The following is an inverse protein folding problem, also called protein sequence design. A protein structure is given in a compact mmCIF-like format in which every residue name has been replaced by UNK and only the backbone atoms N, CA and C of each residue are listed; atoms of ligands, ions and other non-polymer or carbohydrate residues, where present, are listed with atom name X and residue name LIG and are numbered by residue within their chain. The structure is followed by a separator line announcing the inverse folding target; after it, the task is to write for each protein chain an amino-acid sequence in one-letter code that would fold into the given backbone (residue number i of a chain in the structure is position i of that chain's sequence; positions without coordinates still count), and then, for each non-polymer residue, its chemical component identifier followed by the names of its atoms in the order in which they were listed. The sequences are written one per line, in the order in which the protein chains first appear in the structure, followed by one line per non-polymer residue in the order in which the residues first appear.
data_IF_624511695443
#
_entry.id   IF_624511695443
#
_cell.length_a   1.000
_cell.length_b   1.000
_cell.length_c   1.000
_cell.angle_alpha   90.00
_cell.angle_beta   90.00
_cell.angle_gamma   90.00
#
_symmetry.space_group_name_H-M   'P 1'
#
loop_
_entity.id
_entity.type
_entity.pdbx_description
1 polymer ?
#
# COMPACT_ATOMS: atom_id res chain seq x y z
N UNK A 1 2.13 29.33 5.03
CA UNK A 1 3.57 28.91 3.98
C UNK A 1 4.40 29.55 3.89
N UNK A 2 5.95 29.16 4.71
CA UNK A 2 6.85 30.46 5.20
C UNK A 2 7.46 30.74 3.71
N UNK A 3 8.01 32.46 3.57
CA UNK A 3 9.12 32.27 2.26
C UNK A 3 10.14 31.22 1.68
N UNK A 4 11.01 30.66 3.18
CA UNK A 4 12.02 29.56 2.82
C UNK A 4 11.13 28.58 2.14
N UNK A 5 10.46 27.98 2.28
CA UNK A 5 9.80 26.82 1.82
C UNK A 5 9.77 26.82 0.17
N UNK A 6 9.12 28.35 -0.29
CA UNK A 6 9.10 28.55 -1.23
C UNK A 6 10.50 28.68 -2.36
N UNK A 7 11.67 29.38 -1.34
CA UNK A 7 12.84 29.63 -2.57
C UNK A 7 13.35 27.99 -2.08
N UNK A 8 13.54 27.50 -1.24
CA UNK A 8 13.73 26.04 -1.45
C UNK A 8 13.10 24.78 -2.60
N UNK A 9 11.94 25.11 -2.62
CA UNK A 9 11.00 24.29 -3.54
C UNK A 9 11.66 24.80 -5.10
N UNK A 10 11.72 26.28 -5.29
CA UNK A 10 12.13 26.83 -6.78
C UNK A 10 13.64 26.51 -6.82
N UNK A 11 14.44 26.36 -6.06
CA UNK A 11 15.81 25.81 -6.15
C UNK A 11 15.83 24.22 -6.21
N UNK A 12 15.28 23.52 -6.16
CA UNK A 12 14.90 22.26 -6.44
C UNK A 12 14.16 21.93 -7.39
N UNK A 13 13.57 22.85 -7.97
CA UNK A 13 13.03 22.85 -9.14
C UNK A 13 14.30 22.87 -10.41
N UNK A 14 14.65 24.36 -9.91
CA UNK A 14 16.28 24.45 -10.69
C UNK A 14 16.96 23.48 -10.53
N UNK A 15 17.35 22.58 -9.90
CA UNK A 15 18.60 21.53 -9.99
C UNK A 15 17.89 20.65 -11.23
N UNK A 16 16.56 19.97 -10.23
CA UNK A 16 16.08 19.15 -11.44
C UNK A 16 16.03 19.38 -12.65
N UNK A 17 15.41 20.52 -13.46
CA UNK A 17 15.47 20.68 -14.41
C UNK A 17 16.71 20.41 -15.16
N UNK A 18 17.76 21.33 -14.66
CA UNK A 18 19.32 21.28 -14.98
C UNK A 18 19.77 19.87 -15.03
N UNK A 19 19.61 19.13 -14.11
CA UNK A 19 19.84 17.86 -13.99
C UNK A 19 19.42 16.94 -14.95
N UNK A 20 17.98 17.19 -15.26
CA UNK A 20 17.33 16.49 -16.60
C UNK A 20 18.13 17.10 -17.84
N UNK A 21 18.45 18.04 -18.21
CA UNK A 21 19.42 18.81 -19.48
C UNK A 21 20.03 18.34 -19.41
N UNK A 22 21.54 18.19 -18.31
CA UNK A 22 22.63 17.36 -18.41
C UNK A 22 22.57 15.78 -19.08
N UNK A 23 21.55 15.25 -17.88
CA UNK A 23 21.18 13.79 -18.44
C UNK A 23 20.94 13.70 -19.96
N UNK A 24 20.44 14.73 -20.40
CA UNK A 24 19.36 14.68 -21.89
C UNK A 24 21.13 15.06 -23.43
N UNK A 25 21.98 16.03 -22.78
CA UNK A 25 23.09 16.47 -23.33
C UNK A 25 23.91 15.44 -23.14
N UNK A 26 24.04 14.28 -22.36
CA UNK A 26 25.18 13.47 -22.06
C UNK A 26 24.47 12.11 -23.16
N UNK A 27 23.28 12.02 -23.42
CA UNK A 27 22.48 10.98 -24.11
C UNK A 27 22.79 11.51 -25.38
N UNK A 28 22.93 12.87 -25.78
CA UNK A 28 22.57 13.39 -27.25
C UNK A 28 24.26 13.09 -27.78
N UNK A 29 24.78 13.81 -26.85
CA UNK A 29 26.10 13.89 -27.52
C UNK A 29 26.91 12.67 -27.41
N UNK A 30 27.41 11.86 -28.22
CA UNK A 30 27.83 10.87 -28.36
C UNK A 30 28.82 10.65 -27.86
N UNK A 31 29.73 11.66 -27.95
CA UNK A 31 31.35 11.85 -27.20
C UNK A 31 31.23 11.37 -25.31
N UNK A 32 30.18 12.00 -25.32
CA UNK A 32 29.70 12.47 -24.14
C UNK A 32 28.69 11.58 -23.12
N UNK A 33 28.33 10.28 -24.01
CA UNK A 33 27.09 9.25 -23.60
C UNK A 33 28.44 8.13 -22.84
N UNK A 34 27.75 8.12 -21.29
CA UNK A 34 28.45 7.12 -20.21
C UNK A 34 28.48 5.58 -20.81
N UNK A 35 27.66 5.36 -21.71
CA UNK A 35 27.75 3.90 -22.23
C UNK A 35 28.40 3.79 -23.31
N UNK A 36 28.82 4.96 -24.21
CA UNK A 36 29.73 4.73 -25.57
C UNK A 36 31.07 4.98 -25.07
N UNK A 37 30.98 5.36 -24.20
CA UNK A 37 32.75 5.90 -23.57
C UNK A 37 33.40 4.54 -22.59
N UNK A 38 32.41 4.10 -21.82
CA UNK A 38 32.58 2.44 -21.33
C UNK A 38 32.71 1.54 -22.12
N UNK A 39 32.14 1.40 -23.08
CA UNK A 39 32.43 -0.02 -24.51
C UNK A 39 33.78 0.87 -25.00
N UNK A 40 34.07 2.30 -25.22
CA UNK A 40 35.29 2.37 -25.79
C UNK A 40 36.54 1.82 -24.68
N UNK A 41 36.59 2.34 -23.72
CA UNK A 41 37.14 1.72 -22.65
C UNK A 41 37.74 0.52 -22.45
N UNK A 42 37.30 -0.28 -22.44
CA UNK A 42 36.85 -2.04 -23.19
C UNK A 42 36.75 -2.32 -24.31
N UNK A 43 37.56 -1.89 -25.09
CA UNK A 43 37.13 -2.56 -26.50
C UNK A 43 38.09 -3.55 -26.81
N UNK A 44 39.37 -3.51 -26.29
CA UNK A 44 40.46 -4.34 -26.26
C UNK A 44 40.60 -5.91 -26.08
N UNK A 45 41.05 -6.24 -27.05
CA UNK A 45 41.16 -8.14 -26.33
C UNK A 45 41.79 -8.71 -25.31
N UNK A 46 41.43 -9.46 -24.16
CA UNK A 46 40.84 -10.27 -24.56
C UNK A 46 39.07 -10.06 -24.02
N UNK A 47 39.13 -9.23 -23.13
CA UNK A 47 37.68 -8.88 -22.87
C UNK A 47 36.94 -7.58 -23.49
N UNK A 48 36.42 -8.30 -24.49
CA UNK A 48 35.68 -7.06 -25.43
C UNK A 48 34.32 -6.91 -24.78
N UNK A 49 34.13 -5.84 -24.57
CA UNK A 49 32.28 -5.44 -24.37
C UNK A 49 31.35 -5.01 -25.18
N UNK A 50 30.71 -5.66 -25.86
CA UNK A 50 30.29 -5.25 -26.84
C UNK A 50 28.37 -4.37 -26.09
N UNK A 51 27.79 -3.87 -27.11
CA UNK A 51 26.45 -2.95 -26.38
C UNK A 51 25.61 -4.02 -26.10
N UNK A 52 25.37 -4.97 -26.48
CA UNK A 52 24.43 -6.56 -25.87
C UNK A 52 24.87 -6.64 -24.78
N UNK A 53 25.98 -6.30 -24.20
CA UNK A 53 26.55 -7.41 -22.77
C UNK A 53 25.50 -6.18 -21.67
N UNK A 54 25.95 -4.78 -22.24
CA UNK A 54 25.25 -3.85 -20.73
C UNK A 54 23.76 -3.76 -21.01
N UNK A 55 23.42 -3.52 -22.13
CA UNK A 55 22.26 -4.29 -22.78
C UNK A 55 21.20 -5.45 -22.06
N UNK A 56 21.81 -6.67 -22.04
CA UNK A 56 21.13 -8.04 -21.35
C UNK A 56 21.70 -7.57 -19.93
N UNK A 57 22.56 -6.90 -19.59
CA UNK A 57 22.71 -6.54 -17.77
C UNK A 57 21.60 -5.93 -17.02
N UNK A 58 21.80 -4.67 -18.26
CA UNK A 58 20.41 -3.96 -17.30
C UNK A 58 19.19 -4.21 -17.25
N UNK A 59 18.67 -5.59 -18.39
CA UNK A 59 17.26 -6.41 -18.89
C UNK A 59 17.45 -7.23 -17.32
N UNK A 60 18.39 -8.02 -16.89
CA UNK A 60 18.75 -8.86 -15.86
C UNK A 60 18.68 -7.99 -14.45
N UNK A 61 19.41 -7.00 -14.26
CA UNK A 61 18.84 -6.10 -13.44
C UNK A 61 17.65 -5.62 -12.84
N UNK A 62 17.17 -4.62 -14.15
CA UNK A 62 15.63 -4.55 -14.44
C UNK A 62 14.70 -5.61 -13.88
N UNK A 63 14.84 -7.04 -14.79
CA UNK A 63 14.13 -8.51 -14.11
C UNK A 63 14.02 -8.45 -12.70
N UNK A 64 15.62 -8.72 -12.50
CA UNK A 64 15.08 -8.78 -10.57
C UNK A 64 15.18 -7.82 -10.12
N UNK A 65 15.40 -6.51 -10.07
CA UNK A 65 14.31 -5.88 -9.26
C UNK A 65 12.94 -5.44 -9.66
N UNK A 66 12.51 -6.03 -10.49
CA UNK A 66 10.86 -6.22 -11.05
C UNK A 66 10.47 -7.17 -10.05
N UNK A 67 11.34 -8.61 -10.08
CA UNK A 67 10.70 -9.73 -9.20
C UNK A 67 10.82 -9.40 -7.82
N UNK A 68 11.93 -8.66 -7.10
CA UNK A 68 11.89 -8.21 -6.02
C UNK A 68 11.02 -7.91 -5.63
N UNK A 69 10.62 -6.39 -5.98
CA UNK A 69 9.46 -5.52 -5.57
C UNK A 69 8.15 -5.46 -5.87
N UNK A 70 7.53 -6.83 -6.94
CA UNK A 70 6.49 -7.85 -7.32
C UNK A 70 5.33 -7.19 -6.35
N UNK A 71 5.99 -7.31 -5.00
CA UNK A 71 5.22 -6.93 -3.89
C UNK A 71 4.38 -5.67 -3.26
N UNK A 72 5.37 -4.60 -3.52
CA UNK A 72 5.24 -3.01 -3.67
C UNK A 72 4.81 -2.51 -4.90
N UNK A 73 4.78 -3.09 -5.86
CA UNK A 73 4.26 -2.82 -7.39
C UNK A 73 2.93 -3.40 -7.29
N UNK A 74 2.11 -4.44 -6.95
CA UNK A 74 1.13 -4.73 -6.55
C UNK A 74 0.22 -4.23 -5.72
N UNK A 75 0.89 -3.93 -4.26
CA UNK A 75 0.46 -3.04 -3.12
C UNK A 75 0.13 -1.63 -3.85
N UNK A 76 0.93 -1.00 -4.53
CA UNK A 76 0.80 0.29 -5.28
C UNK A 76 -0.33 0.82 -6.25
N UNK A 77 -0.38 -0.26 -7.49
CA UNK A 77 -1.29 -0.96 -8.02
C UNK A 77 -2.75 -0.74 -7.27
N UNK A 78 -2.69 -1.54 -6.38
CA UNK A 78 -4.44 -1.75 -5.98
C UNK A 78 -4.32 -0.69 -5.04
N UNK A 79 -3.69 0.21 -4.19
CA UNK A 79 -4.10 1.75 -3.63
C UNK A 79 -4.57 2.03 -4.93
N UNK A 80 -3.50 2.73 -5.70
CA UNK A 80 -4.18 3.11 -6.88
C UNK A 80 -5.64 2.88 -7.48
N UNK A 81 -5.86 2.00 -7.64
CA UNK A 81 -7.10 0.77 -8.78
C UNK A 81 -8.09 1.60 -7.62
N UNK A 82 -8.04 1.25 -6.11
CA UNK A 82 -9.37 1.95 -5.02
C UNK A 82 -8.87 2.74 -5.08
N UNK A 83 -8.03 3.94 -4.56
CA UNK A 83 -7.82 5.48 -5.09
C UNK A 83 -8.71 5.74 -6.03
N UNK A 84 -8.61 5.71 -7.06
CA UNK A 84 -9.26 5.94 -8.39
C UNK A 84 -10.89 5.83 -8.36
N UNK A 85 -11.10 4.68 -7.62
CA UNK A 85 -12.59 4.11 -7.19
C UNK A 85 -13.57 4.84 -6.01
N UNK A 86 -12.35 5.18 -5.17
CA UNK A 86 -12.94 6.37 -3.78
C UNK A 86 -13.12 7.82 -4.44
N UNK A 87 -12.41 8.31 -5.50
CA UNK A 87 -12.51 9.20 -6.50
C UNK A 87 -13.87 9.87 -7.15
N UNK A 88 -14.21 8.38 -7.54
CA UNK A 88 -15.64 8.23 -7.98
C UNK A 88 -16.56 7.94 -7.42
N UNK A 89 -16.72 7.70 -6.66
CA UNK A 89 -18.13 7.42 -5.66
C UNK A 89 -18.18 8.56 -4.68
N UNK A 90 -17.08 8.55 -3.86
CA UNK A 90 -16.65 9.61 -2.79
C UNK A 90 -16.76 11.17 -3.38
N UNK A 91 -17.35 12.37 -3.56
CA UNK A 91 -17.30 13.96 -3.53
C UNK A 91 -15.86 14.18 -3.21
N UNK A 92 -15.82 13.89 -1.84
CA UNK A 92 -14.84 14.31 -0.21
C UNK A 92 -14.69 13.20 0.62
N UNK A 93 -13.25 12.66 0.19
CA UNK A 93 -12.49 12.37 1.25
C UNK A 93 -11.65 13.20 2.23
N UNK A 94 -11.88 13.14 3.45
CA UNK A 94 -11.13 14.24 4.52
C UNK A 94 -10.30 12.91 5.43
N UNK A 95 -8.92 13.02 5.24
CA UNK A 95 -8.23 11.79 6.57
C UNK A 95 -7.77 12.97 7.85
N UNK A 96 -8.48 13.34 8.71
CA UNK A 96 -8.01 14.25 10.27
C UNK A 96 -7.22 13.55 10.98
N UNK A 97 -6.19 14.08 11.44
CA UNK A 97 -5.00 13.09 12.40
C UNK A 97 -4.53 12.28 11.74
N UNK A 98 -3.90 13.13 10.90
CA UNK A 98 -2.97 12.04 10.28
C UNK A 98 -1.36 12.16 10.94
N UNK A 99 -1.40 13.49 11.49
CA UNK A 99 0.09 13.62 12.41
C UNK A 99 0.25 12.81 13.48
N UNK A 100 -0.89 12.29 14.18
CA UNK A 100 -0.99 11.46 15.18
C UNK A 100 -0.71 9.68 14.88
N UNK A 101 -0.54 9.90 14.39
CA UNK A 101 0.17 8.24 13.41
C UNK A 101 1.50 8.50 13.02
N UNK A 102 2.21 7.51 14.59
CA UNK A 102 3.53 7.16 14.14
C UNK A 102 4.35 7.57 12.81
N UNK A 103 5.21 7.87 12.76
CA UNK A 103 6.03 7.60 11.38
C UNK A 103 6.22 6.27 11.29
N UNK A 104 7.17 6.02 12.35
CA UNK A 104 8.06 4.63 12.75
C UNK A 104 7.45 4.00 14.22
N UNK A 105 7.81 2.66 13.69
CA UNK A 105 7.18 1.57 14.98
C UNK A 105 5.93 0.53 14.71
N UNK A 106 5.58 -0.20 15.13
CA UNK A 106 4.39 -0.84 14.82
C UNK A 106 3.38 0.02 15.74
N UNK A 107 2.09 -0.25 15.11
CA UNK A 107 0.59 0.08 15.54
C UNK A 107 -0.23 -0.70 14.51
N UNK A 108 -1.66 -0.50 15.83
CA UNK A 108 -2.54 -1.47 15.34
C UNK A 108 -3.72 -0.61 14.90
N UNK A 109 -4.50 -0.34 14.03
CA UNK A 109 -5.96 0.26 13.71
C UNK A 109 -6.83 -0.53 14.06
N UNK A 110 -7.80 0.30 15.05
CA UNK A 110 -8.94 0.00 14.98
C UNK A 110 -10.17 1.15 14.71
N UNK A 111 -10.50 0.47 13.24
CA UNK A 111 -12.14 1.29 12.97
C UNK A 111 -13.32 0.57 13.83
N UNK A 112 -14.09 1.60 13.51
CA UNK A 112 -15.61 1.31 13.19
C UNK A 112 -15.95 0.63 12.21
N UNK A 113 -16.64 -0.38 11.80
CA UNK A 113 -17.33 -1.17 10.71
C UNK A 113 -18.24 -1.16 10.56
N UNK A 114 -19.08 -0.06 9.62
CA UNK A 114 -20.07 0.10 9.30
C UNK A 114 -20.23 -0.62 7.97
N UNK A 115 -18.88 -0.47 7.03
CA UNK A 115 -19.00 -0.77 5.46
C UNK A 115 -17.31 -1.94 5.53
N UNK A 116 -17.74 -3.13 5.68
CA UNK A 116 -16.27 -4.32 5.50
C UNK A 116 -15.78 -3.81 4.54
N UNK A 117 -16.22 -2.67 3.34
CA UNK A 117 -15.14 -3.17 2.12
C UNK A 117 -14.73 -1.52 2.14
N UNK A 118 -15.46 -0.88 2.36
CA UNK A 118 -15.29 1.02 1.98
C UNK A 118 -14.34 1.38 3.07
N UNK A 119 -14.31 0.89 4.49
CA UNK A 119 -13.96 0.88 5.67
C UNK A 119 -12.43 0.72 5.66
N UNK A 120 -11.82 -0.62 4.73
CA UNK A 120 -10.84 -1.08 4.79
C UNK A 120 -9.98 0.06 3.63
N UNK A 121 -10.42 0.21 2.55
CA UNK A 121 -10.08 0.65 1.05
C UNK A 121 -9.64 2.28 1.76
N UNK A 122 -10.79 2.97 2.24
CA UNK A 122 -10.39 4.37 2.55
C UNK A 122 -9.41 4.38 3.73
N UNK A 123 -8.99 3.78 4.61
CA UNK A 123 -7.85 3.44 5.33
C UNK A 123 -6.55 3.45 4.21
N UNK A 124 -6.74 2.29 3.84
CA UNK A 124 -5.40 2.31 2.96
C UNK A 124 -4.99 3.48 2.36
N UNK A 125 -6.21 3.94 0.87
CA UNK A 125 -6.41 4.98 0.64
C UNK A 125 -5.42 6.43 1.22
N UNK A 126 -6.01 6.77 2.55
CA UNK A 126 -5.95 7.87 3.60
C UNK A 126 -4.75 7.92 3.88
N UNK A 127 -3.83 6.53 4.65
CA UNK A 127 -2.79 6.63 5.18
C UNK A 127 -1.67 6.65 4.74
N UNK A 128 -0.64 7.26 5.25
CA UNK A 128 0.74 7.72 4.95
C UNK A 128 2.01 6.17 4.78
N UNK A 129 1.32 5.70 5.62
CA UNK A 129 2.40 4.19 5.66
C UNK A 129 1.53 3.05 5.00
N UNK A 130 1.97 1.86 4.66
CA UNK A 130 1.51 1.02 4.27
C UNK A 130 0.96 -0.23 5.06
N UNK A 131 -0.38 -0.65 5.13
CA UNK A 131 -1.34 -1.08 5.95
C UNK A 131 -1.15 -2.30 6.12
N UNK A 132 -1.66 -3.85 6.64
CA UNK A 132 -1.95 -4.90 6.57
C UNK A 132 -3.01 -4.52 7.43
N UNK A 133 -4.08 -6.00 6.80
CA UNK A 133 -5.85 -6.37 7.65
C UNK A 133 -5.19 -7.88 8.05
N UNK A 134 -6.08 -8.02 8.93
CA UNK A 134 -6.75 -9.20 9.46
C UNK A 134 -8.03 -9.96 8.71
N UNK A 135 -7.65 -11.13 8.30
CA UNK A 135 -8.74 -11.88 7.72
C UNK A 135 -9.04 -13.34 8.05
N UNK A 136 -10.42 -13.29 7.85
CA UNK A 136 -10.44 -14.71 8.33
C UNK A 136 -9.95 -16.07 7.64
N UNK A 137 -9.40 -16.97 8.23
CA UNK A 137 -8.85 -18.16 7.66
C UNK A 137 -9.16 -18.42 6.70
N UNK A 138 -10.48 -18.62 6.69
CA UNK A 138 -11.55 -19.10 5.92
C UNK A 138 -11.74 -18.08 4.41
N UNK A 139 -11.74 -16.79 4.75
CA UNK A 139 -11.78 -16.12 3.37
C UNK A 139 -10.05 -16.23 2.83
N UNK A 140 -9.24 -15.99 3.35
CA UNK A 140 -7.86 -16.78 3.24
C UNK A 140 -7.69 -18.24 2.17
N UNK A 141 -8.14 -18.87 2.93
CA UNK A 141 -8.67 -20.16 1.50
C UNK A 141 -9.17 -20.17 0.34
N UNK A 142 -10.03 -19.34 -0.21
CA UNK A 142 -10.17 -18.91 -1.38
C UNK A 142 -9.31 -18.60 -2.31
N UNK A 143 -9.12 -19.64 -3.23
CA UNK A 143 -7.99 -19.00 -4.35
C UNK A 143 -7.68 -17.39 -4.73
N UNK A 144 -8.94 -17.07 -4.77
CA UNK A 144 -8.78 -15.17 -5.37
C UNK A 144 -8.67 -14.65 -4.62
N UNK A 145 -9.24 -14.57 -2.74
CA UNK A 145 -9.20 -13.63 -2.48
C UNK A 145 -8.26 -13.58 -1.12
N UNK A 146 -7.57 -15.34 -1.19
CA UNK A 146 -6.47 -15.34 -0.60
C UNK A 146 -5.19 -14.77 -1.18
N UNK A 147 -5.38 -15.14 -2.58
CA UNK A 147 -3.84 -14.30 -3.22
C UNK A 147 -3.99 -13.36 -3.21
N UNK A 148 -5.00 -12.41 -3.26
CA UNK A 148 -5.10 -10.98 -3.15
C UNK A 148 -4.90 -10.47 -1.57
N UNK A 149 -5.55 -11.52 -0.49
CA UNK A 149 -4.99 -10.70 0.64
C UNK A 149 -3.79 -11.11 1.53
N UNK A 150 -3.06 -12.20 0.25
CA UNK A 150 -1.59 -12.36 0.71
C UNK A 150 -0.73 -11.29 0.01
N UNK A 151 -0.98 -10.87 -1.27
CA UNK A 151 -0.39 -10.07 -2.20
C UNK A 151 -0.41 -8.57 -1.63
N UNK A 152 -1.62 -8.35 -0.41
CA UNK A 152 -1.79 -7.14 0.24
C UNK A 152 -1.28 -7.20 1.82
N UNK A 153 -0.57 -8.08 2.27
CA UNK A 153 0.38 -8.56 3.12
C UNK A 153 -0.50 -8.59 4.57
N UNK A 154 -1.68 -9.40 4.24
CA UNK A 154 -2.88 -9.57 5.21
C UNK A 154 -2.75 -10.57 6.14
N UNK A 155 -3.27 -10.66 7.32
CA UNK A 155 -2.88 -12.20 8.46
C UNK A 155 -3.97 -12.83 8.68
N UNK A 156 -4.51 -13.98 8.58
CA UNK A 156 -5.03 -15.07 8.61
C UNK A 156 -5.43 -15.25 10.08
N UNK A 157 -6.76 -15.15 10.76
CA UNK A 157 -7.08 -15.41 11.83
C UNK A 157 -8.40 -16.32 11.61
N UNK A 158 -8.00 -17.14 12.73
CA UNK A 158 -8.82 -18.51 13.25
C UNK A 158 -10.16 -17.88 14.38
N UNK A 159 -11.34 -17.76 13.57
CA UNK A 159 -12.61 -17.61 14.24
C UNK A 159 -13.27 -18.99 14.81
N UNK A 160 -14.03 -18.74 16.38
CA UNK A 160 -14.40 -19.87 16.76
C UNK A 160 -15.73 -20.01 16.02
N UNK A 161 -16.01 -18.96 15.65
CA UNK A 161 -17.14 -19.01 14.57
C UNK A 161 -17.04 -19.91 13.37
N UNK A 162 -15.84 -19.74 12.72
CA UNK A 162 -15.71 -20.83 11.48
C UNK A 162 -15.28 -22.20 11.76
N UNK A 163 -15.29 -22.73 13.23
CA UNK A 163 -15.13 -23.69 13.61
C UNK A 163 -16.45 -24.71 14.13
N UNK A 164 -17.77 -23.64 14.32
CA UNK A 164 -19.02 -24.47 14.40
C UNK A 164 -19.48 -24.99 14.17
N UNK A 165 -20.05 -26.14 14.45
CA UNK A 165 -21.00 -27.15 14.22
C UNK A 165 -22.38 -26.69 14.56
N UNK A 166 -23.59 -27.20 13.51
CA UNK A 166 -24.60 -27.01 13.95
C UNK A 166 -24.88 -28.44 15.16
N UNK A 167 -25.69 -28.46 16.76
CA UNK A 167 -25.82 -29.10 17.47
C UNK A 167 -27.09 -28.92 18.48
N UNK A 168 -27.84 -30.22 18.06
CA UNK A 168 -29.22 -30.15 18.16
C UNK A 168 -29.16 -29.91 20.16
N UNK A 169 -30.22 -29.24 20.36
CA UNK A 169 -30.45 -28.64 21.89
C UNK A 169 -31.81 -27.92 21.90
N UNK A 170 -32.05 -27.50 23.41
CA UNK A 170 -32.92 -26.65 24.11
C UNK A 170 -32.24 -25.73 24.31
N UNK A 171 -33.25 -24.81 23.86
CA UNK A 171 -32.84 -22.99 24.55
C UNK A 171 -33.66 -22.84 25.73
N UNK A 172 -33.57 -22.80 26.67
CA UNK A 172 -34.33 -21.74 27.93
C UNK A 172 -33.84 -20.76 27.86
N UNK A 173 -34.92 -19.41 27.27
CA UNK A 173 -34.75 -18.41 27.74
C UNK A 173 -36.04 -18.10 29.09
N UNK A 174 -34.87 -17.28 30.06
CA UNK A 174 -35.87 -17.15 31.43
C UNK A 174 -36.19 -15.62 31.15
N UNK A 175 -37.09 -15.47 31.16
CA UNK A 175 -37.71 -14.13 30.68
C UNK A 175 -37.53 -13.65 32.05
N UNK A 176 -36.36 -12.33 32.40
CA UNK A 176 -36.45 -11.53 34.25
C UNK A 176 -37.62 -10.91 34.14
N UNK A 177 -38.93 -11.08 34.91
CA UNK A 177 -39.61 -10.57 35.00
C UNK A 177 -39.61 -9.25 36.14
N UNK A 178 -39.69 -7.79 35.72
CA UNK A 178 -39.31 -6.90 36.43
C UNK A 178 -40.71 -7.16 36.87
N UNK A 179 -40.50 -7.18 38.40
CA UNK A 179 -41.84 -6.62 39.37
C UNK A 179 -42.28 -5.34 39.63
N UNK A 180 -43.08 -4.57 39.13
CA UNK A 180 -43.51 -3.55 39.45
C UNK A 180 -43.55 -3.09 40.45
N UNK A 181 -42.91 -2.22 41.19
CA UNK A 181 -43.55 -1.63 42.25
C UNK A 181 -44.16 -0.02 42.10
N UNK A 182 -45.70 -0.09 41.84
CA UNK A 182 -46.68 0.62 41.64
C UNK A 182 -47.00 1.36 43.31
N UNK A 183 -46.07 2.56 43.85
CA UNK A 183 -46.51 3.01 44.59
C UNK A 183 -47.28 4.27 44.30
N UNK A 184 -48.73 3.75 44.65
CA UNK A 184 -49.79 4.12 44.92
C UNK A 184 -49.40 5.35 46.28
N UNK A 185 -49.18 6.35 45.72
CA UNK A 185 -48.62 7.47 47.01
C UNK A 185 -49.64 8.97 46.97
N UNK A 186 -51.10 8.92 47.06
CA UNK A 186 -51.71 10.04 46.99
C UNK A 186 -51.84 10.18 48.71
N UNK A 187 -50.67 11.37 49.30
CA UNK A 187 -51.40 12.15 49.65
C UNK A 187 -51.18 14.21 49.57
#
# INVERSE_FOLDING_TARGET
MTATNRWMSELDFAKTQLAILVVVLLLAVDALNPVKIFLHVFSDEPYRVLPWHVAALCLVLMLYLFLNNMKELLYFGVKVFFHSILSIFFNRVEAVGLDNVPPYGPVIFTSNHANQFIDGVTIMCTCRRKISYLVAEKSWNRRIIGDLAWAMGAVPVKRAQDSAKKGTGTVTVRKIVEDENEDGGSK
#
